data_IF_797795840992
#
_entry.id   IF_797795840992
#
_cell.length_a   1.000
_cell.length_b   1.000
_cell.length_c   1.000
_cell.angle_alpha   90.00
_cell.angle_beta   90.00
_cell.angle_gamma   90.00
#
_symmetry.space_group_name_H-M   'P 1'
#
loop_
_entity.id
_entity.type
_entity.pdbx_description
1 polymer ?
#
# COMPACT_ATOMS: atom_id res chain seq x y z
N UNK A 1 -43.15 2.53 60.63
CA UNK A 1 -43.32 2.57 59.67
C UNK A 1 -43.33 4.06 59.27
N UNK A 2 -42.28 4.62 57.80
CA UNK A 2 -40.87 4.19 57.68
C UNK A 2 -40.40 5.56 57.06
N UNK A 3 -38.98 5.82 57.22
CA UNK A 3 -38.38 6.89 56.83
C UNK A 3 -38.24 7.53 55.58
N UNK A 4 -37.47 8.62 55.35
CA UNK A 4 -37.07 9.04 54.41
C UNK A 4 -36.33 10.60 54.95
N UNK A 5 -34.89 10.76 55.50
CA UNK A 5 -33.79 10.80 54.92
C UNK A 5 -33.87 12.14 54.08
N UNK A 6 -32.79 13.10 55.16
CA UNK A 6 -32.22 14.22 54.35
C UNK A 6 -30.59 13.68 53.24
N UNK A 7 -31.12 14.62 52.32
CA UNK A 7 -29.87 14.24 51.22
C UNK A 7 -28.99 15.39 51.51
N UNK A 8 -27.75 15.31 51.69
CA UNK A 8 -26.88 16.85 51.51
C UNK A 8 -26.06 16.36 50.29
N UNK A 9 -26.61 17.81 49.41
CA UNK A 9 -25.74 17.74 48.33
C UNK A 9 -24.65 18.13 48.13
N UNK A 10 -23.49 17.36 48.73
CA UNK A 10 -21.89 18.10 47.87
C UNK A 10 -22.06 18.07 46.52
N UNK A 11 -21.79 19.44 46.36
CA UNK A 11 -20.79 19.41 44.54
C UNK A 11 -20.07 19.15 44.51
N UNK A 12 -19.40 18.12 43.95
CA UNK A 12 -17.94 18.00 43.19
C UNK A 12 -17.84 18.57 41.98
N UNK A 13 -17.22 19.58 42.54
CA UNK A 13 -16.70 20.97 41.13
C UNK A 13 -15.66 19.85 40.33
N UNK A 14 -15.83 18.99 39.32
CA UNK A 14 -15.24 18.30 38.06
C UNK A 14 -14.56 19.20 37.49
N UNK A 15 -13.07 19.46 37.63
CA UNK A 15 -12.11 20.48 37.17
C UNK A 15 -12.16 19.59 35.57
N UNK A 16 -12.69 19.81 34.43
CA UNK A 16 -12.81 19.28 33.19
C UNK A 16 -11.38 19.38 32.41
N UNK A 17 -10.45 19.10 32.76
CA UNK A 17 -9.31 19.39 32.18
C UNK A 17 -9.44 18.74 30.88
N UNK A 18 -9.53 20.25 30.10
CA UNK A 18 -9.10 20.30 28.50
C UNK A 18 -8.24 20.42 28.12
N UNK A 19 -7.67 18.73 27.92
CA UNK A 19 -6.36 18.24 27.38
C UNK A 19 -6.71 18.51 26.16
N UNK A 20 -5.56 19.27 25.75
CA UNK A 20 -5.85 19.68 24.06
C UNK A 20 -5.61 18.34 23.42
N UNK A 21 -6.84 18.31 22.05
CA UNK A 21 -6.64 17.62 21.38
C UNK A 21 -5.52 17.26 20.93
N UNK A 22 -4.15 16.75 21.41
CA UNK A 22 -3.34 16.76 20.49
C UNK A 22 -3.61 15.92 18.94
N UNK A 23 -3.48 16.92 18.13
CA UNK A 23 -3.56 16.57 16.27
C UNK A 23 -2.95 15.24 16.30
N UNK A 24 -3.65 14.42 15.59
CA UNK A 24 -2.85 12.59 15.45
C UNK A 24 -1.40 12.76 15.16
N UNK A 25 -0.68 12.00 16.10
CA UNK A 25 0.69 11.74 15.82
C UNK A 25 0.20 11.37 13.95
N UNK A 26 1.04 12.33 13.12
CA UNK A 26 1.20 11.70 11.48
C UNK A 26 1.96 10.40 11.48
N UNK A 27 1.48 9.32 11.76
CA UNK A 27 2.57 7.69 12.15
C UNK A 27 3.01 7.61 10.92
N UNK A 28 4.01 7.28 10.49
CA UNK A 28 4.62 7.27 9.10
C UNK A 28 3.69 6.31 8.53
N UNK A 29 3.26 5.66 7.51
CA UNK A 29 2.50 4.76 6.98
C UNK A 29 3.48 4.26 5.60
N UNK A 30 3.11 3.01 5.46
CA UNK A 30 3.62 2.46 4.19
C UNK A 30 2.80 1.15 3.78
N UNK A 31 1.51 1.24 3.53
CA UNK A 31 0.49 0.19 3.59
C UNK A 31 -0.96 0.89 3.10
N UNK A 32 -2.09 0.07 4.01
CA UNK A 32 -3.12 0.18 2.84
C UNK A 32 -3.95 1.14 3.46
N UNK A 33 -3.43 1.98 4.75
CA UNK A 33 -3.72 3.28 5.23
C UNK A 33 -3.39 4.30 4.27
N UNK A 34 -2.73 4.51 3.36
CA UNK A 34 -1.85 5.16 3.15
C UNK A 34 -0.33 5.07 2.99
N UNK A 35 0.64 5.60 2.28
CA UNK A 35 2.17 6.09 2.15
C UNK A 35 2.20 7.33 2.60
N UNK A 36 2.86 6.98 3.88
CA UNK A 36 3.46 8.93 4.27
C UNK A 36 4.92 8.89 5.22
N UNK A 37 5.93 9.52 5.41
CA UNK A 37 7.15 9.31 5.66
C UNK A 37 7.32 10.85 6.47
N UNK A 38 7.93 10.93 7.62
CA UNK A 38 8.66 12.21 8.50
C UNK A 38 9.45 12.76 7.97
N UNK A 39 10.30 12.10 6.75
CA UNK A 39 11.68 12.72 5.45
C UNK A 39 11.67 12.64 5.01
N UNK A 40 11.94 13.12 3.65
CA UNK A 40 12.22 12.32 2.73
C UNK A 40 12.85 11.19 2.75
N UNK A 41 12.37 10.48 1.72
CA UNK A 41 12.80 8.39 2.12
C UNK A 41 12.49 8.27 0.46
N UNK A 42 13.79 7.52 -0.06
CA UNK A 42 14.17 6.81 -1.22
C UNK A 42 13.49 5.29 -1.11
N UNK A 43 12.79 4.83 -2.03
CA UNK A 43 12.32 3.61 -1.79
C UNK A 43 12.48 3.28 -3.30
N UNK A 44 13.43 1.87 -3.07
CA UNK A 44 13.51 1.46 -4.71
C UNK A 44 12.00 0.01 -4.54
N UNK A 45 11.56 0.13 -5.67
CA UNK A 45 10.50 -1.07 -5.76
C UNK A 45 11.40 -1.91 -6.95
N UNK A 46 10.67 -2.88 -7.07
CA UNK A 46 11.39 -4.07 -8.01
C UNK A 46 10.11 -5.21 -8.43
N UNK A 47 9.41 -4.88 -9.46
CA UNK A 47 8.71 -6.03 -10.33
C UNK A 47 8.93 -7.66 -9.83
N UNK A 48 8.07 -7.71 -9.48
CA UNK A 48 8.48 -9.85 -9.27
C UNK A 48 7.67 -10.68 -10.40
N UNK A 49 6.45 -10.48 -10.30
CA UNK A 49 5.62 -11.18 -11.61
C UNK A 49 4.12 -10.60 -11.34
N UNK A 50 3.27 -10.73 -12.49
CA UNK A 50 1.74 -10.78 -12.51
C UNK A 50 1.58 -11.51 -13.37
N UNK A 51 -0.06 -11.69 -12.94
CA UNK A 51 -0.85 -12.67 -13.27
C UNK A 51 -2.14 -12.16 -14.00
N UNK A 52 -3.15 -13.05 -14.29
CA UNK A 52 -4.31 -12.64 -14.96
C UNK A 52 -4.15 -11.84 -16.56
N UNK A 53 -5.07 -12.04 -17.31
CA UNK A 53 -5.45 -11.60 -18.66
C UNK A 53 -5.15 -10.18 -18.97
N UNK A 54 -5.36 -9.37 -17.77
CA UNK A 54 -4.96 -8.02 -18.26
C UNK A 54 -3.99 -7.36 -18.71
N UNK A 55 -3.93 -6.27 -18.72
CA UNK A 55 -2.49 -4.96 -18.72
C UNK A 55 -2.72 -4.16 -18.35
N UNK A 56 -2.06 -4.26 -17.42
CA UNK A 56 -1.85 -3.29 -15.76
C UNK A 56 -0.60 -2.20 -16.04
N UNK A 57 -0.62 -1.53 -15.42
CA UNK A 57 0.21 -0.29 -15.50
C UNK A 57 0.24 0.41 -13.68
N UNK A 58 1.44 -0.03 -12.78
CA UNK A 58 1.47 0.86 -11.81
C UNK A 58 2.11 1.71 -11.49
N UNK A 59 1.41 2.51 -10.95
CA UNK A 59 2.07 3.87 -10.64
C UNK A 59 2.00 4.72 -9.05
N UNK A 60 2.56 6.03 -8.97
CA UNK A 60 2.30 6.35 -7.63
C UNK A 60 1.82 7.92 -8.09
N UNK A 61 0.91 7.97 -7.06
CA UNK A 61 -0.13 9.16 -6.77
C UNK A 61 0.43 9.96 -5.58
N UNK A 62 0.29 11.04 -5.69
CA UNK A 62 0.09 12.02 -4.50
C UNK A 62 -1.17 12.07 -4.35
N UNK A 63 -1.76 11.91 -2.93
CA UNK A 63 -3.42 11.97 -2.46
C UNK A 63 -3.10 13.54 -1.80
N UNK A 64 -4.54 14.16 -2.10
CA UNK A 64 -4.60 15.48 -1.52
C UNK A 64 -5.78 15.75 -1.54
N UNK A 65 -6.75 15.41 -0.13
CA UNK A 65 -7.85 15.43 0.04
C UNK A 65 -8.21 14.03 -0.88
N UNK A 66 -8.92 14.12 -1.97
CA UNK A 66 -9.65 13.71 -3.08
C UNK A 66 -9.20 13.90 -4.54
N UNK A 67 -8.30 14.46 -4.62
CA UNK A 67 -7.45 14.70 -5.51
C UNK A 67 -5.71 13.95 -5.33
N UNK A 68 -5.91 13.09 -7.21
CA UNK A 68 -5.13 12.02 -6.97
C UNK A 68 -3.97 12.55 -8.39
N UNK A 69 -2.93 12.83 -8.13
CA UNK A 69 -2.26 13.41 -9.25
C UNK A 69 -0.81 12.41 -9.44
N UNK A 70 -0.78 11.64 -10.65
CA UNK A 70 -0.03 10.65 -11.02
C UNK A 70 1.75 11.71 -11.04
N UNK A 71 2.39 11.33 -9.99
CA UNK A 71 3.74 11.26 -10.12
C UNK A 71 4.82 10.63 -9.92
N UNK A 72 4.58 9.06 -10.81
CA UNK A 72 5.93 8.38 -11.35
C UNK A 72 5.06 6.83 -11.47
N UNK A 73 5.68 7.16 -13.07
CA UNK A 73 5.57 5.16 -13.37
C UNK A 73 6.10 4.44 -12.90
N UNK A 74 5.66 3.30 -12.16
CA UNK A 74 6.52 2.20 -11.45
C UNK A 74 7.31 1.56 -13.20
N UNK A 75 5.92 0.56 -13.13
CA UNK A 75 6.00 -0.77 -13.73
C UNK A 75 5.22 -0.71 -14.93
N UNK A 76 4.63 -1.38 -16.29
CA UNK A 76 3.69 -0.92 -17.12
C UNK A 76 4.21 -2.72 -18.13
N UNK A 77 3.11 -2.72 -18.18
CA UNK A 77 2.77 -4.52 -19.09
C UNK A 77 2.43 -3.92 -20.54
N UNK A 78 3.36 -4.48 -21.74
CA UNK A 78 3.28 -4.21 -22.80
C UNK A 78 2.06 -4.89 -23.22
N UNK A 79 1.91 -6.36 -22.81
CA UNK A 79 0.95 -7.65 -23.56
C UNK A 79 0.80 -8.50 -21.74
N UNK A 80 -0.50 -8.88 -22.42
CA UNK A 80 -1.08 -9.81 -20.82
C UNK A 80 -0.44 -10.63 -19.73
N UNK A 81 0.24 -11.12 -20.48
CA UNK A 81 1.14 -12.28 -20.03
C UNK A 81 2.65 -12.82 -21.42
N UNK A 82 3.13 -13.43 -20.21
CA UNK A 82 4.56 -14.16 -21.16
C UNK A 82 4.26 -15.17 -22.62
N UNK A 83 3.15 -16.33 -21.95
CA UNK A 83 2.88 -16.83 -23.03
C UNK A 83 0.99 -17.47 -23.47
N UNK A 84 0.47 -16.30 -23.15
CA UNK A 84 -1.53 -16.30 -22.39
C UNK A 84 -1.50 -16.84 -21.46
N UNK A 85 -2.40 -17.63 -21.96
CA UNK A 85 -3.16 -18.32 -20.08
C UNK A 85 -2.63 -19.59 -20.04
N UNK A 86 -1.38 -20.06 -20.59
CA UNK A 86 -0.68 -20.89 -19.81
C UNK A 86 0.26 -20.76 -18.72
N UNK A 87 0.47 -21.09 -17.79
CA UNK A 87 0.76 -20.81 -16.49
C UNK A 87 0.56 -19.42 -16.18
N UNK A 88 -1.24 -19.76 -15.94
CA UNK A 88 -1.79 -19.03 -15.07
C UNK A 88 -1.92 -17.17 -15.92
N UNK A 89 -1.67 -16.94 -17.02
CA UNK A 89 -1.46 -16.02 -17.30
C UNK A 89 0.00 -14.93 -17.05
N UNK A 90 0.88 -16.05 -16.45
CA UNK A 90 2.06 -14.88 -15.83
C UNK A 90 2.34 -14.41 -16.73
N UNK A 91 3.32 -13.15 -16.05
CA UNK A 91 3.77 -12.05 -16.32
C UNK A 91 5.62 -12.36 -16.16
N UNK A 92 6.35 -11.85 -16.75
CA UNK A 92 7.53 -11.73 -15.89
C UNK A 92 8.47 -10.53 -16.54
N UNK A 93 9.27 -9.86 -15.91
CA UNK A 93 10.20 -9.05 -16.10
C UNK A 93 11.25 -9.40 -17.08
N UNK A 94 11.34 -8.28 -18.56
CA UNK A 94 12.23 -8.96 -19.84
C UNK A 94 10.99 -9.32 -20.59
N UNK A 95 10.16 -9.58 -20.40
CA UNK A 95 9.16 -10.20 -21.29
C UNK A 95 7.52 -8.93 -21.51
N UNK A 96 6.95 -9.43 -20.20
CA UNK A 96 5.64 -8.80 -20.33
C UNK A 96 5.70 -7.38 -20.11
N UNK A 97 6.38 -7.46 -18.70
CA UNK A 97 7.09 -5.75 -18.37
C UNK A 97 8.46 -5.95 -19.39
N UNK A 98 8.69 -5.10 -20.30
CA UNK A 98 9.73 -4.94 -20.71
C UNK A 98 11.26 -3.65 -20.02
N UNK A 99 10.47 -3.08 -19.21
CA UNK A 99 11.56 -2.46 -18.43
C UNK A 99 12.06 -2.96 -17.60
N UNK A 100 13.72 -2.89 -17.28
CA UNK A 100 14.11 -4.22 -16.39
C UNK A 100 14.89 -3.93 -15.12
N UNK A 101 14.94 -3.03 -14.81
CA UNK A 101 15.15 -1.90 -13.91
C UNK A 101 14.43 -1.75 -12.70
N UNK A 102 14.88 -2.21 -11.34
CA UNK A 102 14.26 -1.53 -10.62
C UNK A 102 14.41 0.30 -10.53
N UNK A 103 12.79 0.30 -9.72
CA UNK A 103 12.78 1.80 -9.63
C UNK A 103 12.74 2.61 -8.39
N UNK A 104 13.39 3.70 -8.40
CA UNK A 104 13.98 4.49 -7.11
C UNK A 104 12.83 5.44 -7.22
N UNK A 105 12.10 6.09 -6.13
CA UNK A 105 11.00 7.20 -6.19
C UNK A 105 11.28 7.96 -4.47
N UNK A 106 11.70 8.91 -4.79
CA UNK A 106 11.73 10.00 -3.66
C UNK A 106 10.23 10.20 -2.99
N UNK A 107 9.73 9.83 -1.63
CA UNK A 107 8.73 10.29 -1.31
C UNK A 107 9.02 11.34 -0.47
N UNK A 108 8.67 12.58 -0.79
CA UNK A 108 8.55 13.98 -0.28
C UNK A 108 8.04 13.87 1.80
N UNK A 109 8.68 14.21 2.27
CA UNK A 109 8.64 14.40 4.24
C UNK A 109 7.26 15.43 3.94
N UNK A 110 5.85 14.34 4.25
CA UNK A 110 4.45 14.96 5.57
C UNK A 110 3.75 15.10 4.29
N UNK A 111 4.14 14.52 2.97
CA UNK A 111 3.20 14.09 1.75
C UNK A 111 2.32 12.91 2.25
N UNK A 112 1.44 12.74 1.43
CA UNK A 112 0.21 11.63 1.75
C UNK A 112 0.78 11.08 -0.11
N UNK A 113 0.62 9.51 -0.46
CA UNK A 113 1.10 8.87 -1.79
C UNK A 113 -0.13 7.37 -1.77
N UNK A 114 -0.70 7.19 -2.68
CA UNK A 114 -0.68 5.78 -2.71
C UNK A 114 -0.09 5.10 -3.93
N UNK A 115 0.08 3.67 -4.18
CA UNK A 115 -0.05 3.37 -5.41
C UNK A 115 -0.92 3.23 -5.60
N UNK A 116 -1.17 3.03 -7.37
CA UNK A 116 -2.04 2.87 -8.02
C UNK A 116 -2.01 1.94 -9.20
N UNK A 117 -2.92 0.59 -9.64
CA UNK A 117 -2.90 0.17 -10.07
C UNK A 117 -4.18 -0.08 -11.49
N UNK A 118 -3.83 0.70 -12.60
CA UNK A 118 -4.80 0.34 -13.62
C UNK A 118 -4.64 -0.21 -14.55
N UNK A 119 -6.12 -1.06 -14.73
CA UNK A 119 -6.07 -2.35 -15.59
C UNK A 119 -6.61 -2.20 -16.69
N UNK A 120 -6.35 -2.80 -18.24
CA UNK A 120 -6.64 -3.17 -19.40
C UNK A 120 -6.95 -4.03 -20.37
N UNK A 121 -8.03 -4.38 -20.88
CA UNK A 121 -8.35 -5.39 -21.26
C UNK A 121 -9.00 -5.55 -22.96
N UNK A 122 -8.08 -6.25 -23.87
CA UNK A 122 -8.47 -5.39 -25.50
C UNK A 122 -8.61 -4.73 -26.21
N UNK A 123 -7.87 -3.10 -25.40
CA UNK A 123 -7.98 -1.81 -25.59
C UNK A 123 -9.30 -0.93 -24.94
N UNK A 124 -9.65 -1.85 -24.11
CA UNK A 124 -10.90 -1.31 -22.93
C UNK A 124 -10.35 -0.81 -21.76
N UNK A 125 -10.65 0.55 -21.28
CA UNK A 125 -10.06 0.39 -20.05
C UNK A 125 -10.75 -0.26 -18.86
N UNK A 126 -10.51 -0.91 -18.33
CA UNK A 126 -11.22 -1.39 -16.28
C UNK A 126 -11.21 -0.87 -15.48
N UNK A 127 -10.61 -0.06 -15.26
CA UNK A 127 -10.61 1.11 -14.47
C UNK A 127 -8.97 1.24 -13.50
N UNK A 128 -9.28 1.81 -12.46
CA UNK A 128 -7.90 1.71 -11.61
C UNK A 128 -8.55 1.21 -9.95
N UNK A 129 -7.10 0.13 -9.41
CA UNK A 129 -7.62 0.65 -7.82
C UNK A 129 -6.65 1.15 -7.59
N UNK A 130 -6.29 1.44 -5.71
CA UNK A 130 -5.12 1.89 -5.18
C UNK A 130 -5.12 1.01 -3.49
N UNK A 131 -3.74 1.15 -3.53
CA UNK A 131 -3.17 0.38 -2.47
C UNK A 131 -3.72 1.03 -1.24
N UNK A 132 -4.31 2.25 -1.32
CA UNK A 132 -4.95 2.81 0.10
C UNK A 132 -6.55 2.20 -0.14
N UNK A 133 -6.78 1.73 1.08
CA UNK A 133 -7.88 1.59 0.93
C UNK A 133 -9.38 2.50 0.90
N UNK A 134 -9.44 3.13 1.75
CA UNK A 134 -10.14 4.59 1.19
C UNK A 134 -10.17 5.55 0.19
N UNK A 135 -9.77 4.56 -0.54
CA UNK A 135 -9.93 5.40 -2.30
C UNK A 135 -10.53 4.82 -3.10
N UNK A 136 -10.98 3.29 -2.48
CA UNK A 136 -11.30 2.28 -3.62
C UNK A 136 -12.85 2.10 -3.32
N UNK A 137 -13.86 3.38 -3.10
CA UNK A 137 -15.29 3.49 -2.47
C UNK A 137 -16.25 3.02 -3.43
N UNK A 138 -16.06 2.60 -4.52
CA UNK A 138 -16.44 2.08 -5.89
C UNK A 138 -16.30 0.61 -5.95
N UNK A 139 -15.55 -0.22 -5.38
CA UNK A 139 -15.61 -1.66 -5.58
C UNK A 139 -16.80 -2.38 -4.90
N UNK A 140 -17.77 -2.49 -5.21
CA UNK A 140 -19.42 -3.12 -4.76
C UNK A 140 -19.10 -4.31 -4.72
N UNK A 141 -18.41 -5.45 -4.67
CA UNK A 141 -18.70 -7.06 -4.07
C UNK A 141 -17.92 -7.35 -3.17
N UNK A 142 -16.86 -6.99 -2.59
CA UNK A 142 -15.68 -7.96 -2.21
C UNK A 142 -15.05 -6.87 -1.12
N UNK A 143 -14.98 -5.41 -1.06
CA UNK A 143 -14.55 -4.58 -0.43
C UNK A 143 -13.46 -3.90 -0.86
N UNK A 144 -12.99 -2.95 -0.02
CA UNK A 144 -12.54 -1.64 -0.87
C UNK A 144 -10.84 -2.04 -0.54
N UNK A 145 -10.50 -3.13 0.33
CA UNK A 145 -9.03 -3.66 0.03
C UNK A 145 -8.21 -4.26 -1.58
N UNK A 146 -7.55 -3.54 -1.91
CA UNK A 146 -7.00 -3.73 -3.25
C UNK A 146 -5.53 -4.28 -3.13
N UNK A 147 -4.69 -3.85 -2.19
CA UNK A 147 -3.65 -3.62 -2.46
C UNK A 147 -3.21 -5.09 -0.86
N UNK A 148 -2.19 -5.69 -0.82
CA UNK A 148 -1.69 -6.66 0.12
C UNK A 148 -0.32 -6.11 0.41
N UNK A 149 0.07 -5.82 1.83
CA UNK A 149 1.71 -5.33 2.22
C UNK A 149 1.92 -6.50 3.53
N UNK A 150 3.10 -6.95 3.37
CA UNK A 150 3.69 -7.41 4.28
C UNK A 150 5.24 -8.00 3.94
N UNK A 151 5.62 -8.37 5.12
CA UNK A 151 7.09 -8.80 4.76
C UNK A 151 7.56 -9.69 3.57
N UNK A 152 8.13 -9.75 2.75
CA UNK A 152 8.49 -10.78 1.65
C UNK A 152 8.53 -12.66 1.77
N UNK A 153 8.77 -12.70 2.57
CA UNK A 153 8.82 -14.16 2.91
C UNK A 153 7.50 -14.27 3.16
N UNK A 154 6.69 -13.84 4.44
CA UNK A 154 5.62 -14.08 4.74
C UNK A 154 4.46 -14.07 4.02
N UNK A 155 4.60 -12.95 3.01
CA UNK A 155 2.91 -12.18 2.31
C UNK A 155 3.56 -13.23 0.87
N UNK A 156 4.80 -13.58 0.45
CA UNK A 156 5.21 -14.57 -0.72
C UNK A 156 4.64 -16.27 -0.61
N UNK A 157 4.25 -16.78 0.91
CA UNK A 157 4.23 -17.97 1.16
C UNK A 157 2.71 -18.01 1.28
N UNK A 158 2.11 -16.75 1.82
CA UNK A 158 0.93 -16.96 1.95
C UNK A 158 0.41 -16.36 0.51
N UNK A 159 0.17 -15.56 -0.40
CA UNK A 159 -0.37 -15.36 -1.53
C UNK A 159 -0.49 -17.07 -2.98
N UNK A 160 -0.19 -18.14 -2.81
CA UNK A 160 0.08 -19.11 -2.97
C UNK A 160 -0.20 -18.06 -4.72
N UNK A 161 0.51 -17.76 -5.33
CA UNK A 161 0.78 -17.10 -6.47
C UNK A 161 -0.24 -17.55 -8.13
N UNK A 162 -0.17 -18.99 -8.31
CA UNK A 162 -1.19 -19.82 -9.23
C UNK A 162 -2.42 -20.20 -8.92
N UNK A 163 -3.05 -19.90 -7.76
CA UNK A 163 -4.36 -19.93 -7.18
C UNK A 163 -5.35 -18.88 -8.15
N UNK A 164 -6.42 -18.58 -7.85
CA UNK A 164 -7.70 -17.98 -8.50
C UNK A 164 -8.29 -17.89 -6.66
N UNK A 165 -8.20 -18.67 -5.38
CA UNK A 165 -8.78 -18.53 -4.70
C UNK A 165 -8.78 -17.30 -4.18
N UNK A 166 -10.15 -16.52 -3.18
CA UNK A 166 -9.96 -15.74 -2.38
C UNK A 166 -8.70 -15.41 -1.64
N UNK A 167 -8.11 -14.60 -1.08
CA UNK A 167 -6.75 -14.67 -0.32
C UNK A 167 -7.47 -14.31 1.31
N UNK A 168 -7.85 -15.40 1.81
CA UNK A 168 -8.33 -15.12 3.07
C UNK A 168 -8.11 -13.66 4.30
N UNK A 169 -6.76 -14.11 4.02
CA UNK A 169 -5.76 -13.57 5.03
C UNK A 169 -5.53 -11.50 4.83
N UNK A 170 -5.93 -11.46 3.90
CA UNK A 170 -6.08 -9.79 3.17
C UNK A 170 -6.00 -8.74 4.29
N UNK A 171 -6.92 -8.91 5.29
CA UNK A 171 -7.11 -8.22 6.00
C UNK A 171 -5.35 -8.21 7.13
N UNK A 172 -5.04 -9.70 7.32
CA UNK A 172 -3.43 -9.28 8.20
C UNK A 172 -2.34 -8.81 7.87
N UNK A 173 -2.44 -7.92 6.30
CA UNK A 173 -1.20 -8.21 5.35
C UNK A 173 -1.83 -6.52 4.83
N UNK A 174 -1.71 -5.35 5.58
CA UNK A 174 -2.18 -3.98 5.84
C UNK A 174 -0.81 -3.12 5.35
N UNK A 175 0.57 -3.80 6.38
CA UNK A 175 1.14 -2.74 6.98
C UNK A 175 2.64 -3.61 6.39
N UNK A 176 3.48 -2.66 5.90
CA UNK A 176 4.30 -2.82 5.16
C UNK A 176 5.75 -1.92 5.72
N UNK A 177 5.60 -0.86 6.70
CA UNK A 177 6.28 -0.12 7.12
C UNK A 177 7.77 -0.84 8.22
N UNK A 178 7.73 -2.00 8.85
CA UNK A 178 8.95 -2.78 9.47
C UNK A 178 9.59 -3.04 8.66
N UNK A 179 9.17 -3.78 7.54
CA UNK A 179 10.06 -4.53 6.49
C UNK A 179 10.34 -3.90 5.61
N UNK A 180 10.38 -2.87 5.25
CA UNK A 180 10.35 -1.83 4.41
C UNK A 180 11.89 -1.35 4.80
N UNK A 181 12.05 -1.38 6.14
CA UNK A 181 13.54 -0.57 6.52
C UNK A 181 14.27 -1.62 6.95
N UNK A 182 14.00 -2.67 7.35
CA UNK A 182 14.22 -3.99 8.38
C UNK A 182 14.74 -4.99 7.18
N UNK A 183 14.26 -4.88 5.76
CA UNK A 183 14.41 -6.17 4.47
C UNK A 183 13.31 -5.91 3.39
N UNK A 184 12.63 -6.66 2.76
CA UNK A 184 12.05 -5.93 2.28
C UNK A 184 10.28 -6.14 2.21
N UNK A 185 9.83 -5.38 1.50
CA UNK A 185 8.38 -5.42 2.02
C UNK A 185 7.36 -6.20 0.37
N UNK A 186 6.44 -6.86 0.50
CA UNK A 186 6.06 -7.03 -0.72
C UNK A 186 4.65 -7.20 -0.53
N UNK A 187 4.34 -6.54 -2.25
CA UNK A 187 3.13 -5.99 -2.10
C UNK A 187 2.05 -6.74 -3.65
N UNK A 188 1.49 -7.12 -2.92
CA UNK A 188 0.28 -7.45 -4.45
C UNK A 188 -1.06 -7.08 -4.67
N UNK A 189 -1.15 -6.65 -5.51
CA UNK A 189 -2.57 -6.11 -6.32
C UNK A 189 -3.63 -7.17 -6.90
N UNK A 190 -4.83 -7.11 -6.49
CA UNK A 190 -6.04 -7.31 -7.40
C UNK A 190 -6.44 -6.12 -8.45
N UNK A 191 -6.35 -6.18 -9.19
CA UNK A 191 -6.82 -5.54 -10.48
C UNK A 191 -8.37 -5.55 -11.11
N UNK A 192 -9.21 -6.24 -9.77
CA UNK A 192 -10.72 -6.13 -10.50
C UNK A 192 -10.97 -7.52 -11.33
N UNK A 193 -10.20 -7.72 -12.21
CA UNK A 193 -10.46 -9.12 -12.79
C UNK A 193 -11.12 -10.23 -12.35
N UNK A 194 -11.87 -10.89 -13.15
CA UNK A 194 -12.59 -12.43 -12.75
C UNK A 194 -13.97 -11.91 -11.40
N UNK A 195 -14.37 -10.86 -11.92
CA UNK A 195 -15.59 -10.58 -10.53
C UNK A 195 -14.66 -10.28 -9.34
N UNK A 196 -13.43 -9.59 -9.44
CA UNK A 196 -12.77 -9.67 -8.05
C UNK A 196 -12.70 -10.48 -7.06
N UNK A 197 -11.85 -11.01 -7.74
CA UNK A 197 -11.30 -12.58 -7.11
C UNK A 197 -10.55 -12.25 -5.59
N UNK A 198 -10.09 -11.09 -5.55
CA UNK A 198 -9.46 -11.09 -4.17
C UNK A 198 -8.79 -12.23 -3.68
N UNK A 199 -7.52 -12.37 -5.07
CA UNK A 199 -6.45 -13.14 -4.19
C UNK A 199 -4.66 -12.52 -4.68
N UNK A 200 -5.17 -11.76 -4.64
CA UNK A 200 -4.36 -10.30 -5.10
C UNK A 200 -2.89 -10.37 -5.85
N UNK A 201 -2.66 -11.82 -6.58
CA UNK A 201 -1.56 -11.36 -7.01
C UNK A 201 -1.22 -11.05 -8.87
N UNK A 202 -2.39 -10.86 -9.27
CA UNK A 202 -2.68 -9.82 -10.20
C UNK A 202 -1.26 -8.69 -10.74
N UNK A 203 -0.85 -8.18 -9.55
CA UNK A 203 0.48 -7.51 -10.16
C UNK A 203 1.44 -7.29 -8.99
N UNK A 204 2.35 -8.06 -8.76
CA UNK A 204 3.04 -7.84 -7.64
C UNK A 204 4.49 -7.44 -7.71
N UNK A 205 4.92 -6.91 -6.70
CA UNK A 205 6.19 -5.73 -6.59
C UNK A 205 7.02 -5.95 -5.02
N UNK A 206 7.51 -5.71 -5.31
CA UNK A 206 8.50 -5.23 -3.88
C UNK A 206 9.53 -4.26 -3.77
N UNK A 207 9.00 -3.71 -2.24
CA UNK A 207 9.71 -1.96 -2.02
C UNK A 207 10.54 -2.31 -0.92
N UNK A 208 11.51 -1.68 -1.02
CA UNK A 208 13.25 -1.37 0.25
C UNK A 208 12.84 -0.19 0.25
N UNK A 209 13.59 0.38 1.51
CA UNK A 209 14.05 1.44 1.69
C UNK A 209 15.32 1.75 1.30
N UNK A 210 15.95 2.83 0.36
CA UNK A 210 17.35 3.11 0.36
C UNK A 210 17.92 3.93 1.22
N UNK A 211 18.65 3.44 2.14
CA UNK A 211 19.22 4.21 3.10
C UNK A 211 19.77 5.06 2.78
N UNK A 212 19.49 5.99 3.22
CA UNK A 212 20.47 7.55 3.49
C UNK A 212 22.06 7.74 3.82
N UNK A 213 22.69 7.99 2.48
CA UNK A 213 23.76 7.98 3.35
C UNK A 213 24.17 9.08 4.65
N UNK A 214 24.70 8.20 6.25
CA UNK A 214 24.99 8.70 7.07
C UNK A 214 25.59 9.81 7.29
N UNK A 215 25.61 10.91 6.87
CA UNK A 215 25.94 12.19 6.88
C UNK A 215 26.70 12.29 8.44
N UNK A 216 27.77 12.14 8.28
CA UNK A 216 28.96 12.05 8.95
C UNK A 216 29.14 13.64 9.33
N UNK A 217 28.00 14.24 10.12
CA UNK A 217 28.17 15.76 10.20
C UNK A 217 28.25 15.47 11.99
N UNK A 218 29.55 15.47 12.32
CA UNK A 218 29.95 14.47 13.60
C UNK A 218 31.52 14.29 13.86
N UNK A 219 32.08 15.40 14.30
CA UNK A 219 33.57 15.03 14.95
C UNK A 219 34.78 15.73 14.01
N UNK A 220 34.72 16.79 12.84
CA UNK A 220 36.05 17.76 12.56
C UNK A 220 35.72 18.86 13.03
N UNK A 221 35.87 18.74 14.66
CA UNK A 221 35.80 20.95 15.51
C UNK A 221 37.20 20.14 16.76
N UNK A 222 37.91 21.24 16.11
CA UNK A 222 39.31 20.96 17.32
C UNK A 222 39.52 20.12 17.87
N UNK A 223 41.04 19.60 17.49
CA UNK A 223 42.24 19.76 18.74
C UNK A 223 43.63 19.06 17.43
#
# INVERSE_FOLDING_TARGET
MNAKLLSALTATAAATALFGASAPAQAFSFGTNGITFGQNQDVQFNFKESHGAFKSSLAIYEVNGFSLTNVANLFSETKSSDNGGEYDWKGTLGNTVVDSGPVVFKFLANKVYTLGLSSSYDGSDKGMVYSTSGLNLNVASTGNQQAVFGQSSLLWNALDKETTATFQAAGSFTDGMASLFNGTTLIGFDDRGNTNDTDFQDFTVSAQAVPEPMTMTGLALGL
#
